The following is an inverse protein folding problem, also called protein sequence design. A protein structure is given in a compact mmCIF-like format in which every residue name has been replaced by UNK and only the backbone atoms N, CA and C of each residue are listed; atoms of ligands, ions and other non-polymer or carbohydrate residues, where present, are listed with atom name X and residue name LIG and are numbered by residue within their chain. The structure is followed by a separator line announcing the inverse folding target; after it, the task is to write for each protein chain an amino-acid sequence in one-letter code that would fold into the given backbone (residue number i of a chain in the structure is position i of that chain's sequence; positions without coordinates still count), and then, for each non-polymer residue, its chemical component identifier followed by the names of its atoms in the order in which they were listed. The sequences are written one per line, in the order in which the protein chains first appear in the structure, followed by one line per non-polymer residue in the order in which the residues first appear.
data_IF_221336031015
#
_entry.id   IF_221336031015
#
_cell.length_a   1.000
_cell.length_b   1.000
_cell.length_c   1.000
_cell.angle_alpha   90.00
_cell.angle_beta   90.00
_cell.angle_gamma   90.00
#
_symmetry.space_group_name_H-M   'P 1'
#
loop_
_entity.id
_entity.type
_entity.pdbx_description
1 polymer ?
#
# COMPACT_ATOMS: atom_id res chain seq x y z
N UNK A 1 -27.97 -28.65 -3.74
CA UNK A 1 -26.59 -29.34 -4.26
C UNK A 1 -26.93 -29.99 -5.88
N UNK A 2 -27.36 -28.96 -7.05
CA UNK A 2 -27.16 -29.15 -8.28
C UNK A 2 -28.14 -28.00 -9.34
N UNK A 3 -28.28 -27.07 -8.95
CA UNK A 3 -29.43 -26.12 -9.17
C UNK A 3 -28.61 -24.77 -9.71
N UNK A 4 -27.45 -24.25 -9.21
CA UNK A 4 -26.55 -23.14 -10.03
C UNK A 4 -25.59 -23.19 -10.78
N UNK A 5 -25.43 -24.27 -10.70
CA UNK A 5 -24.18 -24.60 -11.91
C UNK A 5 -24.70 -24.56 -13.36
N UNK A 6 -25.97 -24.31 -14.09
CA UNK A 6 -26.37 -24.26 -15.09
C UNK A 6 -26.55 -22.97 -15.84
N UNK A 7 -26.69 -21.77 -14.56
CA UNK A 7 -27.18 -20.45 -15.07
C UNK A 7 -25.92 -19.98 -15.66
N UNK A 8 -24.73 -20.18 -15.59
CA UNK A 8 -22.88 -20.16 -16.04
C UNK A 8 -22.97 -20.55 -17.34
N UNK A 9 -23.49 -21.07 -17.95
CA UNK A 9 -22.81 -21.93 -19.26
C UNK A 9 -24.15 -21.56 -20.38
N UNK A 10 -25.04 -20.84 -20.36
CA UNK A 10 -25.58 -20.09 -21.31
C UNK A 10 -24.92 -18.77 -21.53
N UNK A 11 -24.50 -18.38 -21.18
CA UNK A 11 -23.98 -16.63 -21.05
C UNK A 11 -22.54 -16.74 -22.48
N UNK A 12 -21.69 -18.19 -21.70
CA UNK A 12 -20.27 -18.45 -22.49
C UNK A 12 -20.43 -18.79 -23.93
N UNK A 13 -21.47 -19.10 -24.77
CA UNK A 13 -21.54 -19.25 -25.75
C UNK A 13 -21.49 -18.31 -26.97
N UNK A 14 -22.06 -16.92 -26.56
CA UNK A 14 -22.23 -15.91 -27.28
C UNK A 14 -20.88 -14.93 -27.42
N UNK A 15 -20.27 -14.89 -26.77
CA UNK A 15 -18.71 -14.17 -26.64
C UNK A 15 -17.24 -15.27 -26.19
N UNK A 16 -17.05 -15.70 -27.34
CA UNK A 16 -16.17 -16.62 -27.51
C UNK A 16 -13.79 -16.21 -27.32
N UNK A 17 -14.91 -14.98 -27.43
CA UNK A 17 -13.19 -14.10 -27.48
C UNK A 17 -12.88 -13.41 -26.48
N UNK A 18 -14.04 -13.13 -25.32
CA UNK A 18 -13.50 -12.34 -23.98
C UNK A 18 -13.44 -13.54 -22.64
N UNK A 19 -13.15 -14.95 -23.03
CA UNK A 19 -13.26 -16.21 -22.10
C UNK A 19 -11.27 -16.49 -22.22
N UNK A 20 -10.56 -15.91 -23.26
CA UNK A 20 -9.26 -16.23 -23.46
C UNK A 20 -8.13 -15.32 -22.57
N UNK A 21 -9.13 -14.03 -22.10
CA UNK A 21 -8.32 -13.45 -21.34
C UNK A 21 -7.66 -13.41 -20.11
N UNK A 22 -9.20 -13.63 -19.60
CA UNK A 22 -9.44 -13.99 -17.85
C UNK A 22 -8.30 -14.84 -16.67
N UNK A 23 -7.58 -16.18 -17.83
CA UNK A 23 -6.96 -16.98 -17.43
C UNK A 23 -5.42 -16.02 -17.51
N UNK A 24 -5.03 -14.96 -17.99
CA UNK A 24 -3.42 -14.53 -17.90
C UNK A 24 -3.66 -13.49 -17.05
N UNK A 25 -4.47 -12.55 -17.11
CA UNK A 25 -5.06 -11.01 -16.51
C UNK A 25 -4.75 -11.41 -14.79
N UNK A 26 -5.26 -12.82 -14.25
CA UNK A 26 -5.12 -13.08 -12.99
C UNK A 26 -3.57 -13.38 -12.57
N UNK A 27 -2.98 -13.71 -13.58
CA UNK A 27 -1.46 -14.09 -13.44
C UNK A 27 -0.38 -13.09 -13.20
N UNK A 28 -0.61 -11.83 -14.07
CA UNK A 28 0.21 -10.61 -14.32
C UNK A 28 0.47 -9.86 -12.94
N UNK A 29 -0.99 -9.77 -12.22
CA UNK A 29 -0.94 -8.89 -10.99
C UNK A 29 -0.43 -9.52 -9.88
N UNK A 30 -0.03 -11.11 -9.95
CA UNK A 30 0.52 -11.84 -9.06
C UNK A 30 1.79 -11.55 -9.56
N UNK A 31 2.29 -12.21 -10.29
CA UNK A 31 3.45 -11.88 -11.34
C UNK A 31 4.40 -10.62 -10.95
N UNK A 32 3.69 -9.44 -10.90
CA UNK A 32 4.36 -7.91 -10.33
C UNK A 32 4.19 -7.69 -8.34
N UNK A 33 3.71 -8.51 -7.76
CA UNK A 33 3.53 -9.42 -6.47
C UNK A 33 4.71 -9.25 -6.40
N UNK A 34 5.44 -10.37 -7.09
CA UNK A 34 6.04 -11.54 -7.35
C UNK A 34 7.80 -11.08 -7.96
N UNK A 35 7.87 -9.86 -8.61
CA UNK A 35 8.75 -9.30 -8.98
C UNK A 35 10.33 -9.22 -8.08
N UNK A 36 10.99 -9.66 -8.42
CA UNK A 36 11.90 -9.37 -7.18
C UNK A 36 12.17 -8.00 -6.74
N UNK A 37 12.09 -8.26 -5.71
CA UNK A 37 12.67 -6.76 -4.65
C UNK A 37 14.33 -6.55 -4.88
N UNK A 38 14.47 -5.66 -5.53
CA UNK A 38 15.95 -5.15 -5.65
C UNK A 38 16.68 -5.10 -3.85
N UNK A 39 17.28 -5.47 -3.59
CA UNK A 39 18.09 -5.79 -2.32
C UNK A 39 17.72 -4.79 -1.49
N UNK A 40 17.28 -5.21 0.12
CA UNK A 40 16.31 -4.44 0.92
C UNK A 40 17.53 -3.74 0.92
N UNK A 41 16.68 -2.31 1.32
CA UNK A 41 16.99 -0.95 1.87
C UNK A 41 17.64 -1.00 3.38
N UNK A 42 17.70 -1.98 4.31
CA UNK A 42 17.55 -1.91 5.11
C UNK A 42 18.17 -3.23 5.91
N UNK A 43 19.62 -3.22 6.07
CA UNK A 43 20.93 -4.32 6.83
C UNK A 43 19.97 -4.69 7.91
N UNK A 44 19.34 -4.09 8.62
CA UNK A 44 18.96 -4.93 9.97
C UNK A 44 16.88 -5.85 9.72
N UNK A 45 16.61 -5.55 8.76
CA UNK A 45 15.27 -6.21 8.80
C UNK A 45 15.68 -7.42 7.36
N UNK A 46 16.84 -7.97 7.00
CA UNK A 46 17.20 -9.04 6.49
C UNK A 46 17.68 -10.47 7.52
N UNK A 47 16.91 -11.41 7.00
CA UNK A 47 17.49 -12.54 7.78
C UNK A 47 16.88 -12.71 9.21
N UNK A 48 15.44 -12.17 9.44
CA UNK A 48 14.66 -11.77 10.71
C UNK A 48 14.48 -13.47 10.99
N UNK A 49 14.50 -13.55 12.13
CA UNK A 49 13.26 -15.04 12.91
C UNK A 49 12.16 -14.83 12.84
N UNK A 50 11.38 -15.84 12.38
CA UNK A 50 10.03 -15.75 12.81
C UNK A 50 9.79 -15.31 14.03
N UNK A 51 10.11 -15.76 15.15
CA UNK A 51 9.82 -14.60 16.53
C UNK A 51 9.03 -13.24 16.75
N UNK A 52 7.84 -13.04 16.96
CA UNK A 52 7.13 -11.69 16.90
C UNK A 52 7.13 -11.35 18.74
N UNK A 53 7.32 -9.81 18.51
CA UNK A 53 6.72 -9.45 19.93
C UNK A 53 5.95 -8.01 19.60
N UNK A 54 4.79 -7.94 20.39
CA UNK A 54 3.64 -7.15 19.97
C UNK A 54 3.25 -6.00 20.68
N UNK A 55 3.39 -4.97 20.19
CA UNK A 55 3.51 -3.98 21.46
C UNK A 55 2.24 -2.87 20.99
N UNK A 56 1.16 -2.66 21.80
CA UNK A 56 0.19 -1.61 21.66
C UNK A 56 0.58 0.01 22.03
N UNK A 57 0.18 0.48 21.36
CA UNK A 57 0.10 2.38 21.54
C UNK A 57 -1.28 2.66 21.56
N UNK A 58 -1.79 3.46 22.78
CA UNK A 58 -3.01 4.09 22.81
C UNK A 58 -2.99 5.66 22.52
N UNK A 59 -3.31 5.92 21.37
CA UNK A 59 -3.12 7.33 20.75
C UNK A 59 -4.72 8.24 21.26
N UNK A 60 -4.35 8.99 21.68
CA UNK A 60 -5.91 9.93 21.59
C UNK A 60 -6.86 10.09 20.42
N UNK A 61 -7.64 10.24 19.92
CA UNK A 61 -8.44 10.28 18.62
C UNK A 61 -8.23 11.81 18.40
N UNK A 62 -8.74 12.36 19.18
CA UNK A 62 -9.06 13.64 18.97
C UNK A 62 -7.84 14.36 18.82
N UNK A 63 -6.44 14.51 19.65
CA UNK A 63 -5.28 14.80 19.10
C UNK A 63 -4.91 14.60 17.88
N UNK A 64 -4.90 13.30 17.54
CA UNK A 64 -4.75 12.93 16.53
C UNK A 64 -5.28 13.62 15.00
N UNK A 65 -6.73 13.83 15.15
CA UNK A 65 -7.68 14.50 14.23
C UNK A 65 -7.16 16.22 14.23
N UNK A 66 -7.07 16.69 15.66
CA UNK A 66 -6.30 17.94 15.59
C UNK A 66 -4.85 18.53 14.95
N UNK A 67 -3.77 17.13 15.43
CA UNK A 67 -3.07 17.02 14.45
C UNK A 67 -2.53 17.58 13.25
N UNK A 68 -3.70 16.63 13.01
CA UNK A 68 -3.91 16.01 10.98
C UNK A 68 -4.58 17.48 10.39
N UNK A 69 -5.64 18.02 11.29
CA UNK A 69 -6.11 19.45 10.70
C UNK A 69 -5.02 20.76 10.67
N UNK A 70 -4.26 20.98 11.71
CA UNK A 70 -3.12 21.77 11.95
C UNK A 70 -2.30 21.37 10.94
N UNK A 71 -1.61 20.21 10.19
CA UNK A 71 -0.90 20.34 9.39
C UNK A 71 -1.55 19.74 8.19
N UNK A 72 -2.77 19.96 7.93
CA UNK A 72 -3.46 19.29 6.32
C UNK A 72 -3.34 18.39 5.43
N UNK A 73 -3.04 17.34 6.68
CA UNK A 73 -3.43 16.06 6.24
C UNK A 73 -4.12 15.10 7.06
N UNK A 74 -4.05 13.85 7.04
CA UNK A 74 -5.19 13.29 7.10
C UNK A 74 -4.46 12.45 8.49
N UNK A 75 -5.31 11.12 9.16
CA UNK A 75 -4.51 10.52 10.60
C UNK A 75 -3.79 9.56 9.92
N UNK A 76 -4.05 8.49 8.60
CA UNK A 76 -2.93 7.84 8.45
C UNK A 76 -1.84 8.43 8.10
N UNK A 77 -1.70 9.76 7.25
CA UNK A 77 -0.33 10.67 6.98
C UNK A 77 0.69 10.27 8.33
N UNK A 78 -0.56 10.90 9.64
CA UNK A 78 0.68 11.15 10.56
C UNK A 78 0.61 9.63 11.51
N UNK A 79 0.12 8.57 11.55
CA UNK A 79 0.36 6.95 11.76
C UNK A 79 1.83 6.50 10.74
N UNK A 80 1.58 6.36 9.62
CA UNK A 80 2.30 6.57 8.79
C UNK A 80 3.88 7.55 8.98
N UNK A 81 4.14 8.54 9.00
CA UNK A 81 4.92 9.26 9.38
C UNK A 81 5.50 8.87 10.93
N UNK A 82 4.68 8.63 11.80
CA UNK A 82 5.51 8.11 13.14
C UNK A 82 5.98 6.69 13.29
N UNK A 83 5.22 5.38 11.94
CA UNK A 83 6.03 4.46 11.95
C UNK A 83 7.31 4.42 11.51
N UNK A 84 7.23 5.37 10.28
CA UNK A 84 8.72 5.94 9.69
C UNK A 84 9.95 6.56 10.69
N UNK A 85 9.43 7.35 11.82
CA UNK A 85 10.07 7.69 12.55
C UNK A 85 10.39 6.57 13.76
N UNK A 86 9.65 5.78 13.83
CA UNK A 86 10.22 4.71 14.68
C UNK A 86 10.89 3.51 14.01
N UNK A 87 11.03 3.48 13.04
CA UNK A 87 11.72 2.64 12.66
C UNK A 87 13.21 3.30 12.06
N UNK A 88 13.53 4.65 11.77
CA UNK A 88 14.41 4.82 11.47
C UNK A 88 15.14 5.46 12.98
N UNK A 89 14.88 5.47 13.89
CA UNK A 89 15.22 5.17 15.65
C UNK A 89 15.51 4.18 15.27
N UNK A 90 14.97 3.34 14.95
CA UNK A 90 15.33 1.76 15.72
C UNK A 90 16.41 1.53 15.71
N UNK A 91 17.10 2.14 13.92
CA UNK A 91 18.05 1.65 13.24
C UNK A 91 18.88 2.85 13.48
N UNK A 92 19.00 3.88 14.47
CA UNK A 92 20.00 4.50 14.79
C UNK A 92 20.17 4.38 16.10
N UNK A 93 19.54 3.26 16.64
CA UNK A 93 19.84 3.03 18.05
C UNK A 93 20.91 1.72 18.09
N UNK A 94 20.88 1.18 17.21
CA UNK A 94 21.51 0.05 16.17
C UNK A 94 22.94 0.38 15.51
N UNK A 95 23.26 1.93 15.41
CA UNK A 95 24.25 2.42 15.07
C UNK A 95 24.18 1.52 12.79
N UNK A 96 22.97 1.53 12.53
CA UNK A 96 23.02 0.83 10.95
C UNK A 96 22.05 2.62 10.65
N UNK A 97 22.39 3.71 10.21
CA UNK A 97 21.44 4.40 9.67
C UNK A 97 21.07 4.39 8.28
N UNK A 98 19.57 4.53 8.51
CA UNK A 98 18.94 4.55 6.82
C UNK A 98 18.73 5.95 6.25
N UNK A 99 19.02 5.60 4.71
CA UNK A 99 18.40 6.91 3.98
C UNK A 99 17.34 7.11 3.38
N UNK A 100 17.02 5.93 3.07
CA UNK A 100 15.23 5.74 3.33
C UNK A 100 15.03 3.86 3.62
N UNK A 101 13.57 3.84 3.40
CA UNK A 101 12.81 2.91 3.55
C UNK A 101 11.85 2.20 2.47
N UNK A 102 12.08 0.99 1.71
CA UNK A 102 11.11 0.54 0.90
C UNK A 102 9.55 -0.04 1.53
N UNK A 103 8.45 0.82 0.86
CA UNK A 103 7.44 0.68 1.98
C UNK A 103 6.46 0.26 1.05
N UNK A 104 5.25 -0.43 1.20
CA UNK A 104 4.44 -0.88 0.41
C UNK A 104 2.97 -0.79 1.46
N UNK A 105 2.19 0.28 0.86
CA UNK A 105 0.86 0.62 1.55
C UNK A 105 -0.20 0.45 0.76
N UNK A 106 -0.95 0.23 1.00
CA UNK A 106 -2.45 0.14 0.05
C UNK A 106 -3.20 1.30 0.15
N UNK A 107 -3.53 2.35 -1.32
CA UNK A 107 -4.10 2.90 -1.28
C UNK A 107 -5.53 2.60 -1.68
N UNK A 108 -6.62 3.64 -1.41
CA UNK A 108 -7.51 3.92 -2.42
C UNK A 108 -7.75 4.67 -3.64
N UNK A 109 -8.30 4.12 -4.50
CA UNK A 109 -8.25 4.88 -6.15
C UNK A 109 -9.56 5.37 -6.05
N UNK A 110 -10.19 5.10 -5.19
CA UNK A 110 -12.17 5.78 -5.45
C UNK A 110 -11.75 7.32 -5.94
N UNK A 111 -12.27 7.51 -7.08
CA UNK A 111 -13.14 8.69 -7.97
C UNK A 111 -14.13 9.36 -7.01
N UNK A 112 -14.21 10.14 -7.04
CA UNK A 112 -15.44 11.41 -6.57
C UNK A 112 -16.48 10.87 -6.99
N UNK A 113 -16.19 10.03 -8.45
CA UNK A 113 -17.66 10.44 -9.50
C UNK A 113 -18.22 8.70 -9.48
N UNK A 114 -18.93 8.09 -9.57
CA UNK A 114 -19.19 6.88 -10.21
C UNK A 114 -19.60 5.81 -9.59
N UNK A 115 -20.85 4.95 -9.52
CA UNK A 115 -20.91 3.83 -8.71
C UNK A 115 -20.60 2.68 -9.42
N UNK A 116 -19.10 2.11 -9.29
CA UNK A 116 -18.78 1.25 -9.85
C UNK A 116 -18.37 0.27 -9.01
N UNK A 117 -19.06 -0.83 -9.25
CA UNK A 117 -18.78 -2.26 -8.69
C UNK A 117 -17.33 -2.63 -8.87
N UNK A 118 -16.59 -3.04 -7.83
CA UNK A 118 -15.66 -3.71 -7.47
C UNK A 118 -14.15 -2.85 -7.25
N UNK A 119 -13.05 -3.89 -6.67
CA UNK A 119 -12.33 -3.07 -5.48
C UNK A 119 -11.45 -2.51 -5.92
N UNK A 120 -11.75 -0.92 -5.49
CA UNK A 120 -10.98 0.15 -5.84
C UNK A 120 -9.84 0.27 -4.95
N UNK A 121 -8.99 -0.68 -4.52
CA UNK A 121 -7.75 -0.37 -3.57
C UNK A 121 -6.70 -1.46 -4.29
N UNK A 122 -5.63 -0.98 -4.21
CA UNK A 122 -4.22 -1.60 -4.08
C UNK A 122 -3.06 -1.39 -3.95
N UNK A 123 -2.10 -2.21 -3.73
CA UNK A 123 -0.91 -1.70 -2.89
C UNK A 123 0.13 -0.89 -3.59
N UNK A 124 0.32 -0.06 -3.22
CA UNK A 124 1.59 0.79 -3.89
C UNK A 124 2.82 0.63 -3.16
N UNK A 125 3.94 0.26 -4.39
CA UNK A 125 5.15 0.31 -3.66
C UNK A 125 6.03 1.63 -4.11
N UNK A 126 6.84 2.27 -2.90
CA UNK A 126 7.32 3.65 -2.94
C UNK A 126 8.74 3.64 -1.50
N UNK A 127 9.73 4.38 -1.98
CA UNK A 127 10.54 4.71 -1.23
C UNK A 127 10.55 6.17 -0.40
N UNK A 128 10.51 5.73 0.96
CA UNK A 128 10.16 6.68 2.53
C UNK A 128 11.61 7.09 2.30
N UNK A 129 11.84 8.84 2.26
CA UNK A 129 13.44 9.43 2.38
C UNK A 129 13.16 8.93 4.25
N UNK A 130 13.93 8.81 4.69
CA UNK A 130 14.42 8.89 6.25
C UNK A 130 15.58 10.10 6.84
N UNK A 131 16.18 9.97 5.91
CA UNK A 131 17.62 11.43 5.83
C UNK A 131 16.69 12.92 6.51
N UNK A 132 15.23 13.06 6.15
CA UNK A 132 14.53 13.84 6.55
C UNK A 132 14.18 14.09 8.11
N UNK A 133 14.82 15.26 9.07
CA UNK A 133 14.24 15.18 10.26
C UNK A 133 13.20 15.68 10.77
N UNK A 134 12.70 16.75 10.50
CA UNK A 134 11.32 17.23 10.75
C UNK A 134 10.53 15.57 9.71
N UNK A 135 9.26 15.37 11.09
CA UNK A 135 8.36 14.54 10.58
C UNK A 135 7.03 14.54 9.30
N UNK A 136 7.08 15.95 9.61
CA UNK A 136 5.88 16.58 8.95
C UNK A 136 6.56 17.55 7.41
N UNK A 137 7.87 17.66 7.25
CA UNK A 137 8.54 17.88 6.41
C UNK A 137 8.75 16.64 5.34
N UNK A 138 9.08 15.72 5.99
CA UNK A 138 9.51 14.31 5.18
C UNK A 138 7.92 13.92 4.78
N UNK A 139 6.97 13.73 5.85
CA UNK A 139 4.77 13.60 4.83
C UNK A 139 5.08 14.73 3.59
N UNK A 140 5.10 15.78 3.93
CA UNK A 140 5.56 16.78 2.62
C UNK A 140 5.73 16.35 1.49
N UNK A 141 7.16 15.50 2.11
CA UNK A 141 7.87 15.01 0.82
C UNK A 141 7.29 14.21 -0.22
N UNK A 142 6.50 13.16 0.80
CA UNK A 142 6.20 12.11 0.40
C UNK A 142 4.54 11.95 -0.04
N UNK A 143 3.88 12.95 0.44
CA UNK A 143 2.44 13.44 -0.77
C UNK A 143 2.28 13.11 -1.91
N UNK A 144 3.40 13.93 -3.00
CA UNK A 144 3.46 13.97 -4.21
C UNK A 144 3.57 12.38 -4.86
N UNK A 145 4.56 11.51 -4.00
CA UNK A 145 4.99 10.20 -4.24
C UNK A 145 3.33 9.38 -4.29
N UNK A 146 2.62 9.81 -2.66
CA UNK A 146 1.41 8.86 -2.63
C UNK A 146 0.31 9.22 -3.18
N UNK A 147 0.30 10.59 -3.75
CA UNK A 147 -0.40 11.18 -4.56
C UNK A 147 -0.56 10.91 -5.98
N UNK A 148 0.55 10.48 -6.79
CA UNK A 148 1.06 9.93 -8.14
C UNK A 148 0.83 8.25 -8.16
N UNK A 149 0.82 7.61 -6.74
CA UNK A 149 0.94 5.98 -6.87
C UNK A 149 -0.65 5.95 -6.91
N UNK A 150 -1.57 7.12 -6.48
CA UNK A 150 -2.85 6.66 -6.48
C UNK A 150 -3.95 7.02 -7.82
N UNK A 151 -2.86 7.45 -8.83
CA UNK A 151 -2.75 7.82 -10.11
C UNK A 151 -2.66 7.13 -11.01
N UNK A 152 -1.71 5.97 -10.64
CA UNK A 152 -1.59 5.31 -11.56
C UNK A 152 -2.93 4.08 -12.13
N UNK A 153 -3.78 4.17 -12.55
CA UNK A 153 -4.63 3.03 -12.82
C UNK A 153 -4.65 1.85 -12.47
N UNK A 154 -4.56 1.15 -11.72
CA UNK A 154 -5.24 -0.32 -11.34
C UNK A 154 -6.03 -0.65 -12.03
N UNK A 155 -5.52 -0.72 -13.17
CA UNK A 155 -6.59 -1.27 -14.63
C UNK A 155 -7.88 -1.54 -14.16
N UNK A 156 -8.85 -1.17 -15.06
CA UNK A 156 -9.93 -1.01 -15.11
C UNK A 156 -10.53 -2.65 -14.53
N UNK A 157 -11.30 -2.87 -13.69
CA UNK A 157 -12.00 -4.10 -13.08
C UNK A 157 -13.59 -3.95 -13.60
N UNK A 158 -13.31 -5.02 -14.61
CA UNK A 158 -15.06 -5.34 -15.19
C UNK A 158 -14.87 -7.21 -15.52
#
# INVERSE_FOLDING_TARGET
MQADVVRSTVAASRHPVDSGTTVWQGLQSTLRLLSPVSSALSTLMVGRSSNRHTHVFDLELERMHAAAQKHGCTINHLLFAGVIEGITQYHSRADHKLDALRVLMPVSFRANNDATSGNQWGPVRFTAPTNIEDPIERLRAMRPILARSGQEPALEFS
#
